data_IF_024757858552
#
_entry.id   IF_024757858552
#
_cell.length_a   1.000
_cell.length_b   1.000
_cell.length_c   1.000
_cell.angle_alpha   90.00
_cell.angle_beta   90.00
_cell.angle_gamma   90.00
#
_symmetry.space_group_name_H-M   'P 1'
#
loop_
_entity.id
_entity.type
_entity.pdbx_description
1 polymer ?
#
# COMPACT_ATOMS: atom_id res chain seq x y z
N UNK A 1 -6.70 -3.88 22.39
CA UNK A 1 -5.93 -3.24 21.72
C UNK A 1 -5.45 -4.43 20.52
N UNK A 2 -5.96 -3.74 19.36
CA UNK A 2 -5.80 -4.54 18.12
C UNK A 2 -4.43 -4.68 17.50
N UNK A 3 -3.88 -6.04 17.21
CA UNK A 3 -2.80 -6.66 16.66
C UNK A 3 -2.37 -5.30 15.49
N UNK A 4 -0.80 -5.29 15.48
CA UNK A 4 -0.93 -4.74 14.24
C UNK A 4 -0.88 -5.87 13.09
N UNK A 5 -1.53 -6.08 12.24
CA UNK A 5 -1.75 -7.21 10.88
C UNK A 5 -0.85 -6.46 9.63
N UNK A 6 -0.54 -8.32 9.18
CA UNK A 6 0.09 -8.19 7.87
C UNK A 6 -0.50 -8.41 6.82
N UNK A 7 -0.95 -7.09 5.88
CA UNK A 7 -2.06 -7.50 5.11
C UNK A 7 -1.52 -7.43 3.60
N UNK A 8 -1.49 -8.76 3.02
CA UNK A 8 -1.33 -8.80 0.91
C UNK A 8 -2.78 -8.57 0.32
N UNK A 9 -2.52 -8.12 -0.55
CA UNK A 9 -3.94 -7.83 -1.54
C UNK A 9 -3.39 -7.94 -2.86
N UNK A 10 -4.02 -8.71 -3.47
CA UNK A 10 -4.43 -9.17 -4.65
C UNK A 10 -4.75 -8.19 -5.55
N UNK A 11 -4.48 -7.91 -6.83
CA UNK A 11 -5.17 -6.94 -7.72
C UNK A 11 -5.11 -6.86 -8.80
N UNK A 12 -5.92 -7.00 -9.94
CA UNK A 12 -6.28 -7.19 -11.44
C UNK A 12 -6.37 -5.55 -11.94
N UNK A 13 -5.43 -4.54 -12.43
CA UNK A 13 -5.76 -3.50 -12.65
C UNK A 13 -6.17 -2.82 -10.86
N UNK A 14 -7.12 -1.71 -10.99
CA UNK A 14 -7.48 -1.26 -10.02
C UNK A 14 -8.79 -1.85 -9.20
N UNK A 15 -8.73 -3.46 -9.35
CA UNK A 15 -9.71 -4.12 -8.82
C UNK A 15 -8.79 -4.86 -7.51
N UNK A 16 -9.52 -5.20 -6.80
CA UNK A 16 -8.78 -5.44 -5.02
C UNK A 16 -9.84 -7.10 -5.60
N UNK A 17 -8.67 -8.36 -6.18
CA UNK A 17 -9.21 -9.67 -6.06
C UNK A 17 -9.41 -10.33 -4.88
N UNK A 18 -8.86 -10.38 -4.19
CA UNK A 18 -7.85 -11.08 -2.68
C UNK A 18 -7.30 -10.16 -1.90
N UNK A 19 -7.44 -10.55 -0.81
CA UNK A 19 -7.50 -9.83 0.69
C UNK A 19 -6.89 -11.32 1.87
N UNK A 20 -5.87 -10.96 2.36
CA UNK A 20 -5.20 -11.74 2.90
C UNK A 20 -4.64 -11.15 4.34
N UNK A 21 -5.35 -11.09 5.61
CA UNK A 21 -4.84 -10.28 6.80
C UNK A 21 -4.19 -11.38 7.54
N UNK A 22 -2.95 -11.43 7.87
CA UNK A 22 -2.46 -12.40 8.52
C UNK A 22 -2.01 -11.72 10.16
N UNK A 23 -1.78 -12.17 11.45
CA UNK A 23 -1.65 -12.01 12.82
C UNK A 23 0.14 -11.82 12.32
N UNK A 24 0.51 -10.78 13.15
CA UNK A 24 1.79 -10.55 12.64
C UNK A 24 2.65 -12.12 12.85
N UNK A 25 3.44 -12.50 11.95
CA UNK A 25 4.25 -13.48 11.78
C UNK A 25 5.73 -13.26 11.53
N UNK A 26 6.61 -13.86 11.55
CA UNK A 26 8.14 -13.71 11.09
C UNK A 26 8.35 -13.63 9.55
N UNK A 27 9.38 -12.19 9.26
CA UNK A 27 9.72 -11.97 7.84
C UNK A 27 9.81 -13.07 6.96
N UNK A 28 10.34 -13.98 7.28
CA UNK A 28 9.99 -15.81 6.50
C UNK A 28 8.87 -16.30 6.18
N UNK A 29 8.22 -16.03 7.01
CA UNK A 29 6.94 -17.16 6.93
C UNK A 29 6.15 -15.79 5.73
N UNK A 30 6.22 -14.48 6.18
CA UNK A 30 5.88 -13.31 5.13
C UNK A 30 5.86 -13.63 3.82
N UNK A 31 7.20 -13.58 3.87
CA UNK A 31 7.86 -14.03 2.30
C UNK A 31 7.67 -14.94 1.66
N UNK A 32 7.29 -16.39 2.24
CA UNK A 32 7.15 -17.63 1.83
C UNK A 32 5.75 -17.25 1.29
N UNK A 33 4.87 -17.02 2.24
CA UNK A 33 3.41 -16.59 1.15
C UNK A 33 3.45 -15.35 0.56
N UNK A 34 4.12 -14.21 0.53
CA UNK A 34 4.13 -13.08 -0.76
C UNK A 34 4.42 -13.92 -2.22
N UNK A 35 5.56 -14.94 -1.57
CA UNK A 35 6.28 -15.87 -3.17
C UNK A 35 5.13 -16.78 -3.72
N UNK A 36 4.34 -17.61 -2.44
CA UNK A 36 3.23 -18.83 -3.11
C UNK A 36 2.02 -17.86 -3.89
N UNK A 37 1.66 -16.69 -3.03
CA UNK A 37 0.42 -15.64 -3.98
C UNK A 37 1.15 -15.14 -5.29
N UNK A 38 1.78 -14.53 -5.57
CA UNK A 38 2.54 -14.41 -6.51
C UNK A 38 2.91 -15.62 -7.59
N UNK A 39 3.42 -16.75 -7.36
CA UNK A 39 3.24 -17.76 -8.26
C UNK A 39 1.48 -17.80 -8.65
N UNK A 40 0.75 -18.40 -7.69
CA UNK A 40 -0.51 -18.76 -7.60
C UNK A 40 -1.24 -17.76 -8.47
N UNK A 41 -0.98 -16.72 -8.27
CA UNK A 41 -1.43 -15.40 -9.22
C UNK A 41 -0.64 -15.06 -10.86
N UNK A 42 0.74 -15.95 -11.02
CA UNK A 42 1.60 -15.51 -12.30
C UNK A 42 2.32 -13.85 -12.36
N UNK A 43 1.92 -12.89 -10.91
CA UNK A 43 2.67 -11.78 -10.50
C UNK A 43 4.29 -11.65 -10.70
N UNK A 44 4.45 -11.17 -12.08
CA UNK A 44 6.09 -10.79 -12.08
C UNK A 44 6.18 -10.04 -10.32
N UNK A 45 7.90 -10.30 -10.30
CA UNK A 45 8.53 -9.66 -8.86
C UNK A 45 8.09 -8.00 -9.24
N UNK A 46 8.65 -7.53 -10.34
CA UNK A 46 8.34 -6.17 -10.53
C UNK A 46 7.13 -5.42 -10.17
N UNK A 47 6.26 -6.21 -10.12
CA UNK A 47 4.56 -5.88 -9.80
C UNK A 47 4.41 -6.10 -8.46
N UNK A 48 5.20 -6.83 -7.51
CA UNK A 48 5.27 -6.74 -5.93
C UNK A 48 5.35 -5.64 -5.33
N UNK A 49 5.02 -5.10 -4.63
CA UNK A 49 4.96 -3.72 -3.97
C UNK A 49 5.04 -4.00 -2.02
N UNK A 50 6.13 -3.76 -1.91
CA UNK A 50 6.15 -4.07 0.00
C UNK A 50 6.41 -3.27 0.96
N UNK A 51 6.19 -2.68 1.79
CA UNK A 51 6.67 -1.65 2.32
C UNK A 51 8.08 -1.93 3.19
N UNK A 52 9.07 -0.70 3.10
CA UNK A 52 10.41 -0.66 3.51
C UNK A 52 10.05 -0.18 4.81
N UNK A 53 9.64 0.02 5.40
CA UNK A 53 9.57 0.61 6.58
C UNK A 53 9.08 -0.77 7.40
N UNK A 54 8.07 -1.60 7.37
CA UNK A 54 7.49 -2.83 8.21
C UNK A 54 8.62 -4.18 7.92
N UNK A 55 9.76 -4.22 6.80
CA UNK A 55 10.36 -5.39 6.46
C UNK A 55 11.16 -4.76 6.28
N UNK A 56 12.42 -4.15 7.08
CA UNK A 56 13.86 -3.73 7.23
C UNK A 56 14.18 -5.17 7.35
N UNK A 57 13.90 -6.26 8.39
CA UNK A 57 15.12 -7.20 9.19
C UNK A 57 14.63 -7.97 7.03
N UNK A 58 13.81 -7.66 6.44
CA UNK A 58 14.18 -8.59 4.85
C UNK A 58 15.29 -7.91 4.15
N UNK A 59 15.47 -6.89 4.29
CA UNK A 59 16.65 -6.40 3.04
C UNK A 59 17.98 -6.45 3.96
N UNK A 60 18.39 -6.73 5.20
CA UNK A 60 19.48 -7.22 6.33
C UNK A 60 19.76 -8.54 5.92
N UNK A 61 18.97 -9.34 6.30
CA UNK A 61 18.84 -10.96 6.19
C UNK A 61 19.20 -11.74 4.21
N UNK A 62 20.38 -12.13 4.30
CA UNK A 62 21.05 -12.64 3.10
C UNK A 62 20.36 -14.10 2.66
N UNK A 63 20.26 -14.56 3.92
CA UNK A 63 18.79 -16.04 3.11
C UNK A 63 17.30 -15.35 2.50
N UNK A 64 17.02 -13.99 3.04
CA UNK A 64 15.52 -13.57 2.46
C UNK A 64 15.68 -12.89 1.29
N UNK A 65 16.98 -12.03 1.10
CA UNK A 65 17.18 -10.70 0.50
C UNK A 65 17.05 -11.35 -0.69
N UNK A 66 17.07 -12.87 -1.62
CA UNK A 66 16.61 -13.58 -2.70
C UNK A 66 15.07 -13.60 -3.31
N UNK A 67 14.51 -13.92 -1.97
CA UNK A 67 13.36 -13.96 -2.31
C UNK A 67 11.89 -12.94 -3.22
N UNK A 68 12.30 -11.76 -2.59
CA UNK A 68 11.73 -10.29 -2.91
C UNK A 68 13.17 -9.22 -4.04
N UNK A 69 14.28 -9.81 -4.48
CA UNK A 69 15.04 -9.32 -5.49
C UNK A 69 14.12 -9.06 -6.95
N UNK A 70 13.63 -7.73 -7.14
CA UNK A 70 13.58 -7.17 -7.97
C UNK A 70 11.42 -6.52 -7.98
N UNK A 71 11.38 -6.78 -6.39
CA UNK A 71 9.95 -6.03 -5.67
C UNK A 71 10.49 -4.68 -5.86
N UNK A 72 9.47 -3.85 -5.39
CA UNK A 72 9.32 -2.47 -5.40
C UNK A 72 9.20 -2.30 -3.92
N UNK A 73 10.26 -1.65 -3.38
CA UNK A 73 10.60 -0.93 -1.66
C UNK A 73 9.16 0.36 -2.40
N UNK A 74 8.35 0.54 -1.09
CA UNK A 74 8.09 1.46 -0.81
C UNK A 74 8.06 2.40 0.14
N UNK A 75 8.94 3.14 0.70
CA UNK A 75 9.59 4.20 1.53
C UNK A 75 8.37 5.08 1.69
N UNK A 76 7.67 5.50 2.82
CA UNK A 76 6.87 6.32 3.21
C UNK A 76 7.06 7.94 3.52
N UNK A 77 8.07 7.75 3.77
CA UNK A 77 9.19 8.95 4.19
C UNK A 77 9.79 9.55 2.61
N UNK A 78 9.51 8.99 1.60
CA UNK A 78 10.02 9.31 0.79
C UNK A 78 10.06 10.79 0.04
N UNK A 79 10.37 11.11 -0.91
CA UNK A 79 9.96 12.89 -1.96
C UNK A 79 8.88 12.09 -2.37
N UNK A 80 8.06 13.26 -2.97
CA UNK A 80 7.01 13.10 -3.72
C UNK A 80 7.59 12.57 -5.30
N UNK A 81 7.07 11.95 -5.97
CA UNK A 81 7.34 11.43 -6.88
C UNK A 81 6.75 13.24 -7.86
N UNK A 82 7.93 13.31 -8.94
CA UNK A 82 7.00 14.68 -9.61
C UNK A 82 6.11 13.94 -11.14
N UNK A 83 5.17 15.06 -11.09
CA UNK A 83 4.52 14.57 -12.39
C UNK A 83 4.54 15.36 -13.15
N UNK A 84 4.69 14.52 -14.30
CA UNK A 84 4.81 15.63 -15.51
C UNK A 84 6.24 16.51 -15.60
N UNK A 85 6.92 16.42 -14.94
CA UNK A 85 8.12 16.82 -14.68
C UNK A 85 7.99 17.61 -13.61
N UNK A 86 6.85 18.67 -12.94
CA UNK A 86 6.29 19.27 -11.93
C UNK A 86 6.84 18.82 -10.33
N UNK A 87 6.83 19.25 -9.66
CA UNK A 87 6.81 19.13 -8.33
C UNK A 87 5.87 19.02 -7.71
N UNK A 88 5.27 17.92 -6.99
CA UNK A 88 3.78 18.41 -6.14
C UNK A 88 4.08 18.51 -4.89
N UNK A 89 2.46 19.23 -4.25
CA UNK A 89 3.23 19.96 -2.95
C UNK A 89 2.67 19.25 -1.89
N UNK A 90 3.07 17.33 -1.90
CA UNK A 90 3.34 16.92 -1.02
C UNK A 90 4.06 16.38 0.00
N UNK A 91 3.89 16.19 1.58
CA UNK A 91 4.68 15.99 2.78
C UNK A 91 5.81 15.01 2.16
N UNK A 92 4.94 14.14 1.84
CA UNK A 92 5.65 12.81 1.58
C UNK A 92 5.44 12.15 0.38
N UNK A 93 6.02 10.83 -0.36
CA UNK A 93 5.32 9.76 -1.15
C UNK A 93 3.98 9.28 -0.49
N UNK A 94 3.84 8.89 0.81
CA UNK A 94 2.90 8.66 1.87
C UNK A 94 1.76 9.17 1.20
N UNK A 95 1.67 10.58 1.71
CA UNK A 95 0.63 11.68 1.70
C UNK A 95 -0.14 11.22 -0.15
N UNK A 96 1.21 11.84 -1.02
CA UNK A 96 0.52 12.15 -2.28
C UNK A 96 0.08 10.51 -3.06
N UNK A 97 0.40 9.55 -2.35
CA UNK A 97 0.05 8.42 -2.59
C UNK A 97 -1.91 8.08 -2.00
N UNK A 98 -1.69 8.83 -0.95
CA UNK A 98 -3.21 8.70 -0.36
C UNK A 98 -4.45 10.06 -0.89
N UNK A 99 -4.11 11.24 -1.09
CA UNK A 99 -4.20 11.63 -2.37
C UNK A 99 -4.90 11.58 -3.30
N UNK A 100 -4.46 10.59 -4.00
CA UNK A 100 -4.52 9.80 -5.48
C UNK A 100 -5.35 9.18 -4.92
N UNK A 101 -5.06 7.85 -3.82
CA UNK A 101 -5.92 7.38 -3.75
C UNK A 101 -7.55 7.65 -3.80
N UNK A 102 -8.11 8.85 -2.70
CA UNK A 102 -9.19 9.52 -2.89
C UNK A 102 -9.90 10.21 -3.87
N UNK A 103 -8.56 10.67 -4.73
CA UNK A 103 -9.22 11.03 -6.26
C UNK A 103 -9.88 9.69 -6.98
N UNK A 104 -8.92 8.59 -6.87
CA UNK A 104 -9.52 7.29 -7.42
C UNK A 104 -10.85 6.77 -6.85
N UNK A 105 -10.75 7.44 -5.69
CA UNK A 105 -12.28 6.58 -5.10
C UNK A 105 -13.36 7.50 -5.14
N UNK A 106 -13.33 8.78 -5.38
CA UNK A 106 -14.42 9.70 -5.89
C UNK A 106 -14.11 9.68 -7.01
N UNK A 107 -13.65 9.66 -8.21
CA UNK A 107 -14.00 9.62 -9.80
C UNK A 107 -14.33 7.99 -9.63
N UNK A 108 -14.63 7.02 -8.95
CA UNK A 108 -14.96 5.46 -8.96
C UNK A 108 -14.16 4.60 -9.51
N UNK A 109 -13.48 4.37 -9.83
CA UNK A 109 -12.33 4.62 -10.46
C UNK A 109 -11.67 2.90 -9.73
N UNK A 110 -11.71 2.58 -8.29
CA UNK A 110 -11.12 1.80 -7.51
C UNK A 110 -12.41 0.81 -7.18
N UNK A 111 -12.25 -0.85 -7.23
CA UNK A 111 -13.23 -1.83 -6.94
C UNK A 111 -12.83 -2.91 -5.89
N UNK A 112 -13.92 -3.37 -4.99
CA UNK A 112 -13.27 -4.08 -4.04
C UNK A 112 -14.29 -5.62 -4.34
N UNK A 113 -13.96 -6.30 -4.89
CA UNK A 113 -14.29 -7.47 -5.07
C UNK A 113 -14.20 -8.26 -3.77
N UNK A 114 -13.50 -8.88 -2.93
CA UNK A 114 -13.39 -8.81 -2.09
C UNK A 114 -14.02 -8.64 -0.50
N UNK A 115 -14.78 -9.31 -0.23
CA UNK A 115 -16.14 -8.96 0.84
C UNK A 115 -15.40 -9.03 2.43
N UNK A 116 -14.82 -9.93 2.87
CA UNK A 116 -14.69 -10.52 3.75
C UNK A 116 -14.22 -8.95 4.81
N UNK A 117 -13.18 -7.95 4.51
CA UNK A 117 -12.79 -7.00 5.01
C UNK A 117 -13.22 -5.53 4.28
N UNK A 118 -14.60 -5.55 3.85
CA UNK A 118 -15.19 -4.71 3.64
C UNK A 118 -15.28 -4.06 4.17
N UNK A 119 -15.79 -4.26 5.64
CA UNK A 119 -16.19 -2.92 6.94
C UNK A 119 -14.77 -2.39 7.37
N UNK A 120 -13.91 -3.04 7.55
CA UNK A 120 -12.50 -2.86 7.77
C UNK A 120 -11.61 -1.85 7.20
N UNK A 121 -11.98 -2.02 5.84
CA UNK A 121 -11.40 -1.31 4.60
C UNK A 121 -12.05 0.21 4.78
N UNK A 122 -13.24 0.25 5.00
CA UNK A 122 -13.95 1.37 4.89
C UNK A 122 -14.07 1.96 6.17
N UNK A 123 -13.47 1.59 7.00
CA UNK A 123 -13.56 1.80 8.65
C UNK A 123 -12.02 2.53 8.88
N UNK A 124 -11.34 2.26 8.22
CA UNK A 124 -9.53 2.63 7.99
C UNK A 124 -9.42 4.01 7.01
N UNK A 125 -10.46 3.77 5.75
CA UNK A 125 -9.84 4.49 4.76
C UNK A 125 -10.82 5.69 5.44
N UNK A 126 -11.97 6.04 5.90
CA UNK A 126 -12.57 6.47 6.35
C UNK A 126 -11.88 8.08 7.67
N UNK A 127 -10.87 7.11 8.41
CA UNK A 127 -10.30 8.01 9.49
C UNK A 127 -8.67 8.37 8.77
N UNK A 128 -8.14 8.46 7.75
CA UNK A 128 -7.51 8.88 7.15
C UNK A 128 -7.79 10.43 6.44
N UNK A 129 -7.31 11.21 7.56
CA UNK A 129 -7.83 13.07 7.60
C UNK A 129 -6.48 13.39 6.83
N UNK A 130 -6.94 14.62 6.21
CA UNK A 130 -6.05 15.43 5.85
C UNK A 130 -5.77 16.56 7.05
N UNK A 131 -4.08 16.82 7.15
CA UNK A 131 -4.00 17.72 8.23
C UNK A 131 -4.07 19.02 7.82
N UNK A 132 -4.88 19.98 8.15
CA UNK A 132 -5.63 21.28 8.51
C UNK A 132 -4.54 22.05 8.27
N UNK A 133 -3.62 22.34 8.49
CA UNK A 133 -2.71 22.92 8.88
C UNK A 133 -0.75 22.14 8.82
N UNK A 134 -0.26 22.19 7.79
CA UNK A 134 1.45 21.99 7.79
C UNK A 134 2.23 23.08 8.12
N UNK A 135 3.49 23.09 8.83
CA UNK A 135 4.17 24.20 9.40
C UNK A 135 4.80 24.67 8.04
N UNK A 136 5.44 23.67 6.46
CA UNK A 136 5.44 24.02 5.76
C UNK A 136 4.70 24.35 4.65
N UNK A 137 3.48 24.53 4.67
CA UNK A 137 2.58 24.19 3.82
C UNK A 137 2.02 23.41 2.70
N UNK A 138 2.61 22.21 3.11
CA UNK A 138 2.46 21.07 2.15
C UNK A 138 1.13 20.36 2.68
N UNK A 139 0.79 19.74 1.54
CA UNK A 139 -0.56 18.90 1.73
C UNK A 139 0.18 17.34 2.22
N UNK A 140 -0.54 17.15 3.92
CA UNK A 140 -0.09 16.47 4.80
C UNK A 140 -1.52 15.44 5.55
N UNK A 141 -0.93 14.51 5.85
CA UNK A 141 -2.24 13.55 6.64
C UNK A 141 -1.42 14.17 7.89
N UNK A 142 -2.79 13.09 9.25
CA UNK A 142 -2.55 13.00 10.31
C UNK A 142 -1.82 12.36 10.67
N UNK A 143 -0.78 11.96 11.95
CA UNK A 143 -0.15 11.39 12.12
C UNK A 143 -0.85 9.86 12.28
N UNK A 144 0.02 8.47 12.01
CA UNK A 144 -0.75 7.32 12.44
C UNK A 144 -1.07 7.16 13.88
N UNK A 145 -0.60 7.72 14.76
CA UNK A 145 -1.04 7.53 16.15
C UNK A 145 -2.66 8.00 16.42
N UNK A 146 -3.12 9.36 16.06
CA UNK A 146 -4.43 9.69 16.14
C UNK A 146 -5.06 8.76 14.97
N UNK A 147 -5.10 8.18 14.27
CA UNK A 147 -5.75 7.30 13.37
C UNK A 147 -6.09 5.97 14.49
N UNK A 148 -4.72 5.43 14.88
CA UNK A 148 -4.88 4.09 16.21
C UNK A 148 -5.83 4.91 17.44
N UNK A 149 -5.95 5.69 17.94
CA UNK A 149 -6.66 6.27 18.73
C UNK A 149 -7.75 6.34 18.66
N UNK A 150 -8.37 7.01 17.30
CA UNK A 150 -9.75 6.88 16.87
C UNK A 150 -10.71 5.10 16.53
N UNK A 151 -9.57 4.68 16.34
CA UNK A 151 -10.07 3.06 15.74
C UNK A 151 -9.40 1.64 16.39
N UNK A 152 -8.80 2.13 17.33
CA UNK A 152 -8.32 0.70 18.24
C UNK A 152 -7.04 0.05 17.52
N UNK A 153 -6.84 0.54 16.31
CA UNK A 153 -5.78 -0.31 15.69
C UNK A 153 -4.84 0.34 14.98
N UNK A 154 -3.95 -0.44 13.93
CA UNK A 154 -3.36 0.57 13.15
C UNK A 154 -4.20 0.65 11.23
N UNK A 155 -3.99 1.21 10.82
CA UNK A 155 -4.77 1.30 9.62
C UNK A 155 -3.97 0.26 8.56
N UNK A 156 -3.64 -1.08 8.95
CA UNK A 156 -3.20 -1.32 8.31
C UNK A 156 -3.92 -2.04 6.60
N UNK A 157 -5.08 -2.28 6.36
CA UNK A 157 -5.31 -2.51 5.49
C UNK A 157 -5.36 -1.18 4.48
N UNK A 158 -5.97 0.05 5.05
CA UNK A 158 -5.97 1.14 4.09
C UNK A 158 -4.37 1.28 3.73
N UNK A 159 -3.39 1.40 4.61
CA UNK A 159 -1.72 1.42 4.08
C UNK A 159 -1.58 0.94 2.95
N UNK A 160 -1.87 -1.15 2.93
CA UNK A 160 -1.79 -1.67 2.03
C UNK A 160 -2.44 -1.35 0.45
N UNK A 161 -3.44 -0.15 1.09
CA UNK A 161 -4.54 -0.39 -0.74
C UNK A 161 -3.95 1.42 -1.30
N UNK A 162 -2.92 2.34 -0.10
CA UNK A 162 -2.68 3.08 -0.67
C UNK A 162 -1.22 2.76 -1.50
N UNK A 163 -0.84 2.07 -0.90
CA UNK A 163 0.74 1.49 -1.88
C UNK A 163 0.15 1.17 -3.42
N UNK A 164 -1.02 0.70 -3.66
CA UNK A 164 -1.23 0.68 -5.22
C UNK A 164 -1.11 2.07 -6.11
N UNK A 165 -1.36 3.23 -5.15
CA UNK A 165 -1.09 4.56 -6.30
C UNK A 165 0.31 4.31 -6.25
N UNK A 166 1.30 3.80 -6.34
CA UNK A 166 2.66 4.37 -6.78
C UNK A 166 3.47 4.22 -8.19
N UNK A 167 2.85 2.81 -8.92
CA UNK A 167 2.76 2.48 -10.18
C UNK A 167 1.90 3.52 -10.93
N UNK A 168 0.70 4.03 -10.30
CA UNK A 168 -0.01 4.98 -10.99
C UNK A 168 0.38 6.37 -11.10
N UNK A 169 1.23 6.67 -9.83
CA UNK A 169 1.69 7.89 -10.00
C UNK A 169 3.00 7.83 -11.10
N UNK A 170 3.53 7.20 -11.02
CA UNK A 170 4.76 6.73 -11.73
C UNK A 170 4.52 6.65 -13.37
N UNK A 171 3.26 6.51 -13.38
CA UNK A 171 2.85 6.55 -14.87
C UNK A 171 3.69 4.65 -15.68
N UNK A 172 3.63 4.28 -14.92
CA UNK A 172 4.35 2.71 -15.59
C UNK A 172 3.77 2.16 -15.61
N UNK A 173 2.69 2.00 -15.44
CA UNK A 173 1.58 0.96 -15.23
C UNK A 173 0.21 1.55 -16.22
N UNK A 174 0.33 0.60 -16.99
CA UNK A 174 -0.65 0.04 -17.87
C UNK A 174 -0.54 -1.54 -18.01
N UNK A 175 0.08 -2.02 -16.97
CA UNK A 175 0.71 -3.30 -17.27
C UNK A 175 -0.20 -4.10 -15.98
N UNK A 176 -2.16 -3.94 -15.51
CA UNK A 176 -2.48 -4.25 -15.08
C UNK A 176 -1.89 -6.46 -15.62
N UNK A 177 -2.24 -7.04 -14.70
CA UNK A 177 -2.85 -8.30 -15.54
C UNK A 177 -3.73 -8.27 -16.54
N UNK A 178 -2.80 -8.19 -17.84
CA UNK A 178 -4.45 -8.20 -18.66
C UNK A 178 -4.74 -10.00 -18.84
N UNK A 179 -5.82 -10.11 -18.41
CA UNK A 179 -6.53 -11.33 -18.71
C UNK A 179 -7.11 -11.19 -20.32
N UNK A 180 -5.96 -11.80 -21.33
CA UNK A 180 -6.55 -12.06 -22.36
C UNK A 180 -7.55 -13.67 -22.51
N UNK A 181 -8.78 -13.66 -22.41
CA UNK A 181 -9.08 -15.37 -22.70
C UNK A 181 -8.38 -15.89 -23.82
#
# INVERSE_FOLDING_TARGET
TGSDKFVLIVWAGLVIEKIIAIDKIDDTQVSKRINELRIEHRIPLKNVIYDADGLQTFTRNSANSGVLSGATQFNNNAVPIKVNGKKENYKNLKAQCYFMLADMCKDNLLFIQEKNYRTQIIQELEQINRLAFSDDGKLALEKKDAIRERIGRSPDFADAIMMRMLPEIKGTQKVGIIWNN
#
